data_IF_382702435876
#
_entry.id   IF_382702435876
#
_cell.length_a   1.000
_cell.length_b   1.000
_cell.length_c   1.000
_cell.angle_alpha   90.00
_cell.angle_beta   90.00
_cell.angle_gamma   90.00
#
_symmetry.space_group_name_H-M   'P 1'
#
loop_
_entity.id
_entity.type
_entity.pdbx_description
1 polymer ?
#
# COMPACT_ATOMS: atom_id res chain seq x y z
N UNK A 1 42.36 -2.70 -20.76
CA UNK A 1 42.05 -3.50 -19.09
C UNK A 1 41.93 -5.02 -19.00
N UNK A 2 42.80 -6.01 -18.32
CA UNK A 2 43.17 -7.22 -18.13
C UNK A 2 41.87 -8.11 -17.19
N UNK A 3 40.06 -7.93 -17.98
CA UNK A 3 39.83 -8.66 -16.80
C UNK A 3 38.99 -9.91 -16.71
N UNK A 4 39.75 -10.77 -18.02
CA UNK A 4 39.79 -12.33 -17.70
C UNK A 4 40.65 -13.23 -16.65
N UNK A 5 41.78 -12.48 -16.41
CA UNK A 5 42.93 -12.87 -15.72
C UNK A 5 42.08 -12.96 -14.06
N UNK A 6 41.70 -11.76 -13.46
CA UNK A 6 41.45 -10.77 -12.91
C UNK A 6 39.86 -11.97 -12.04
N UNK A 7 39.13 -12.18 -13.10
CA UNK A 7 38.11 -13.31 -12.83
C UNK A 7 38.00 -14.51 -12.34
N UNK A 8 39.39 -15.12 -13.04
CA UNK A 8 39.85 -16.05 -12.87
C UNK A 8 40.59 -16.37 -10.90
N UNK A 9 41.26 -15.51 -11.15
CA UNK A 9 41.77 -15.08 -9.49
C UNK A 9 40.71 -14.83 -8.77
N UNK A 10 39.58 -14.46 -8.78
CA UNK A 10 38.75 -14.36 -7.73
C UNK A 10 37.76 -15.46 -7.45
N UNK A 11 37.87 -16.00 -8.10
CA UNK A 11 37.09 -17.25 -8.53
C UNK A 11 37.53 -18.44 -7.42
N UNK A 12 39.19 -18.47 -7.83
CA UNK A 12 39.93 -19.18 -6.79
C UNK A 12 39.55 -18.79 -5.34
N UNK A 13 39.84 -17.29 -5.35
CA UNK A 13 39.80 -16.84 -3.77
C UNK A 13 38.68 -17.24 -3.27
N UNK A 14 37.51 -17.30 -4.08
CA UNK A 14 35.92 -17.56 -3.52
C UNK A 14 35.90 -18.69 -2.95
N UNK A 15 36.45 -19.60 -3.93
CA UNK A 15 36.50 -21.44 -3.82
C UNK A 15 37.43 -21.66 -2.75
N UNK A 16 38.50 -21.00 -1.90
CA UNK A 16 39.35 -21.15 -0.71
C UNK A 16 38.52 -20.66 0.79
N UNK A 17 37.53 -19.85 0.57
CA UNK A 17 37.18 -20.01 1.39
C UNK A 17 35.59 -20.08 1.72
N UNK A 18 35.23 -21.40 1.21
CA UNK A 18 33.93 -21.06 0.89
C UNK A 18 32.69 -20.97 2.46
N UNK A 19 33.01 -21.28 3.69
CA UNK A 19 32.01 -20.91 4.42
C UNK A 19 31.94 -19.58 4.52
N UNK A 20 32.91 -18.93 4.32
CA UNK A 20 32.50 -17.41 4.30
C UNK A 20 32.24 -16.81 3.54
N UNK A 21 32.26 -17.28 2.04
CA UNK A 21 31.98 -16.63 1.36
C UNK A 21 30.30 -17.12 0.80
N UNK A 22 30.28 -18.21 1.40
CA UNK A 22 28.54 -18.54 1.40
C UNK A 22 27.81 -18.08 2.82
N UNK A 23 28.05 -17.48 3.22
CA UNK A 23 27.51 -17.33 4.78
C UNK A 23 27.44 -15.49 4.13
N UNK A 24 28.06 -15.15 3.68
CA UNK A 24 27.72 -13.31 3.04
C UNK A 24 26.97 -13.84 1.83
N UNK A 25 26.61 -14.51 1.10
CA UNK A 25 26.42 -14.38 0.12
C UNK A 25 24.68 -14.48 0.43
N UNK A 26 24.62 -16.11 1.71
CA UNK A 26 23.54 -15.99 2.08
C UNK A 26 22.47 -14.83 2.58
N UNK A 27 23.62 -13.98 3.32
CA UNK A 27 23.04 -12.53 3.91
C UNK A 27 22.58 -11.87 3.01
N UNK A 28 22.99 -11.59 1.44
CA UNK A 28 22.44 -11.01 0.76
C UNK A 28 21.51 -11.09 -0.05
N UNK A 29 21.24 -12.70 -0.47
CA UNK A 29 19.94 -13.40 -0.64
C UNK A 29 19.05 -12.89 0.04
N UNK A 30 19.00 -13.23 1.46
CA UNK A 30 17.88 -12.93 2.58
C UNK A 30 17.33 -11.75 2.27
N UNK A 31 18.72 -10.64 2.46
CA UNK A 31 18.31 -9.62 3.26
C UNK A 31 17.59 -8.71 1.57
N UNK A 32 17.99 -8.85 0.69
CA UNK A 32 17.46 -8.13 -0.57
C UNK A 32 16.13 -8.88 -1.31
N UNK A 33 15.69 -10.44 -0.82
CA UNK A 33 14.59 -10.96 -0.87
C UNK A 33 13.35 -10.80 0.18
N UNK A 34 14.01 -10.37 1.23
CA UNK A 34 12.81 -9.47 1.87
C UNK A 34 12.74 -8.45 1.82
N UNK A 35 13.38 -7.38 1.38
CA UNK A 35 13.38 -6.02 0.55
C UNK A 35 12.36 -6.25 -0.01
N UNK A 36 12.69 -6.94 -0.81
CA UNK A 36 11.51 -7.16 -2.55
C UNK A 36 10.30 -7.66 -1.80
N UNK A 37 9.67 -8.74 -0.80
CA UNK A 37 8.87 -9.49 -0.43
C UNK A 37 7.91 -7.98 0.25
N UNK A 38 8.95 -7.19 0.97
CA UNK A 38 8.09 -6.04 1.73
C UNK A 38 7.51 -5.34 0.82
N UNK A 39 8.21 -4.70 -0.37
CA UNK A 39 7.55 -4.13 -1.11
C UNK A 39 6.64 -4.06 -1.90
N UNK A 40 6.75 -5.46 -2.53
CA UNK A 40 5.60 -6.03 -3.50
C UNK A 40 4.22 -6.03 -2.20
N UNK A 41 4.07 -6.50 -0.91
CA UNK A 41 3.41 -6.58 -0.57
C UNK A 41 2.60 -5.22 0.28
N UNK A 42 3.79 -4.28 0.42
CA UNK A 42 3.29 -3.15 0.42
C UNK A 42 2.19 -2.11 -0.54
N UNK A 43 2.86 -2.53 -2.02
CA UNK A 43 2.25 -1.84 -2.97
C UNK A 43 0.95 -2.44 -3.50
N UNK A 44 1.21 -4.14 -3.41
CA UNK A 44 -0.17 -4.42 -3.42
C UNK A 44 -1.48 -4.45 -2.14
N UNK A 45 -0.94 -4.39 -0.83
CA UNK A 45 -1.52 -3.43 0.06
C UNK A 45 -2.40 -2.16 -0.60
N UNK A 46 -1.57 -1.49 -0.87
CA UNK A 46 -1.75 0.50 -1.13
C UNK A 46 -3.15 0.39 -2.50
N UNK A 47 -2.48 -0.26 -3.57
CA UNK A 47 -3.46 -0.30 -4.55
C UNK A 47 -4.74 -1.76 -4.56
N UNK A 48 -5.04 -2.43 -3.40
CA UNK A 48 -5.78 -2.81 -3.04
C UNK A 48 -6.86 -1.85 -2.01
N UNK A 49 -6.44 -1.13 -1.35
CA UNK A 49 -6.80 -0.22 -1.02
C UNK A 49 -7.36 1.30 -1.73
N UNK A 50 -6.66 1.63 -2.68
CA UNK A 50 -7.18 2.38 -3.51
C UNK A 50 -8.41 1.68 -4.64
N UNK A 51 -8.54 0.64 -4.79
CA UNK A 51 -9.35 -0.13 -5.12
C UNK A 51 -10.54 0.15 -4.62
N UNK A 52 -10.33 -0.20 -3.48
CA UNK A 52 -11.46 -0.19 -2.23
C UNK A 52 -12.26 1.15 -2.27
N UNK A 53 -11.13 2.34 -1.95
CA UNK A 53 -11.84 3.76 -2.14
C UNK A 53 -11.94 4.33 -3.11
N UNK A 54 -11.90 3.64 -4.59
CA UNK A 54 -11.96 4.11 -5.97
C UNK A 54 -13.40 3.55 -6.43
N UNK A 55 -14.35 2.27 -5.27
CA UNK A 55 -15.11 1.67 -5.62
C UNK A 55 -16.27 1.97 -4.42
N UNK A 56 -15.60 3.21 -3.89
CA UNK A 56 -16.50 4.03 -3.26
C UNK A 56 -17.03 5.32 -4.04
N UNK A 57 -16.33 5.28 -5.30
CA UNK A 57 -16.51 6.46 -6.18
C UNK A 57 -15.90 7.77 -6.41
N UNK A 58 -14.94 7.97 -6.69
CA UNK A 58 -14.29 9.13 -6.85
C UNK A 58 -15.49 10.86 -6.68
N UNK A 59 -16.54 10.45 -5.93
CA UNK A 59 -17.57 11.58 -5.78
C UNK A 59 -18.74 10.81 -5.00
N UNK A 60 -18.16 10.84 -3.88
CA UNK A 60 -18.66 10.64 -2.94
C UNK A 60 -18.97 12.01 -1.68
N UNK A 61 -20.92 12.17 -2.35
CA UNK A 61 -20.79 13.65 -1.21
C UNK A 61 -21.69 12.82 -0.36
N UNK A 62 -21.38 13.07 0.55
CA UNK A 62 -21.96 12.92 2.15
C UNK A 62 -23.23 13.92 2.41
N UNK A 63 -24.27 13.65 1.85
CA UNK A 63 -25.55 14.52 2.42
C UNK A 63 -25.88 14.18 4.20
N UNK A 64 -26.12 15.17 4.74
CA UNK A 64 -26.40 15.34 6.29
C UNK A 64 -27.77 15.91 6.51
N UNK A 65 -28.91 15.32 7.59
CA UNK A 65 -29.70 16.22 7.63
C UNK A 65 -29.80 17.16 8.33
N UNK A 66 -29.99 18.31 7.82
CA UNK A 66 -29.61 19.31 9.33
C UNK A 66 -30.96 19.79 10.02
N UNK A 67 -30.65 19.88 11.00
CA UNK A 67 -32.02 20.34 11.80
C UNK A 67 -33.27 21.64 11.23
N UNK A 68 -34.14 21.03 10.89
CA UNK A 68 -34.90 22.27 10.71
C UNK A 68 -35.85 22.97 11.59
N UNK A 69 -35.86 24.45 11.86
CA UNK A 69 -37.09 25.04 12.59
C UNK A 69 -38.08 25.00 11.83
N UNK A 70 -39.27 24.46 12.32
CA UNK A 70 -40.09 24.80 11.54
C UNK A 70 -41.41 25.86 12.61
N UNK A 71 -42.02 26.64 12.53
CA UNK A 71 -43.02 27.11 13.30
C UNK A 71 -42.75 26.82 15.65
N UNK A 72 -41.23 27.59 15.44
CA UNK A 72 -41.14 27.69 16.55
C UNK A 72 -40.52 26.51 17.48
N UNK A 73 -40.80 25.28 16.74
CA UNK A 73 -40.06 23.86 17.48
C UNK A 73 -38.75 23.50 17.06
N UNK A 74 -38.18 23.43 17.42
CA UNK A 74 -36.39 22.99 17.32
C UNK A 74 -36.52 21.59 17.08
N UNK A 75 -36.59 21.14 15.80
CA UNK A 75 -36.15 19.56 15.86
C UNK A 75 -34.82 19.24 15.90
N UNK A 76 -34.24 18.05 16.57
CA UNK A 76 -33.06 18.34 17.14
C UNK A 76 -32.10 17.13 15.67
N UNK A 77 -31.04 17.21 15.91
CA UNK A 77 -30.36 16.37 14.40
C UNK A 77 -31.02 14.95 14.22
N UNK A 78 -31.55 15.48 12.74
CA UNK A 78 -32.39 14.17 12.63
C UNK A 78 -33.96 14.48 12.48
N UNK A 79 -34.23 15.97 12.38
CA UNK A 79 -35.60 16.32 12.98
C UNK A 79 -35.66 16.47 11.43
N UNK A 80 -35.40 17.17 10.23
CA UNK A 80 -35.87 17.23 9.17
C UNK A 80 -36.15 15.80 8.62
N UNK A 81 -37.51 16.00 7.54
CA UNK A 81 -37.91 14.83 6.79
C UNK A 81 -37.47 14.15 6.18
N UNK A 82 -36.80 13.04 6.54
CA UNK A 82 -36.06 12.28 5.66
C UNK A 82 -36.03 12.34 4.34
N UNK A 83 -34.86 12.73 3.49
CA UNK A 83 -34.14 12.93 2.15
C UNK A 83 -34.67 11.82 1.76
N UNK A 84 -35.24 11.39 0.92
CA UNK A 84 -35.29 10.21 -0.38
C UNK A 84 -34.92 10.35 -1.20
N UNK A 85 -34.25 9.30 -1.62
CA UNK A 85 -33.48 8.85 -3.11
C UNK A 85 -33.96 9.78 -4.18
N UNK A 86 -35.46 9.82 -4.18
CA UNK A 86 -36.56 11.01 -5.53
C UNK A 86 -35.83 12.06 -5.31
N UNK A 87 -35.57 12.97 -4.16
CA UNK A 87 -34.97 14.65 -3.77
C UNK A 87 -33.70 14.62 -4.55
N UNK A 88 -33.03 13.61 -5.56
CA UNK A 88 -31.56 14.06 -5.62
C UNK A 88 -31.15 14.00 -7.19
N UNK A 89 -32.63 13.76 -8.02
CA UNK A 89 -32.92 14.45 -9.33
C UNK A 89 -33.20 15.69 -9.62
#
# INVERSE_FOLDING_TARGET
>A
MRIAPTFHVAYRALRRNKMRSVLTALGIIIGVGAVIAMVGIGNGAKAQVESQIASLGENVILIFSGSTTSSGIRTGWGGAGTLKIEDAE
#
